data_IF_515912689870
#
_entry.id   IF_515912689870
#
_cell.length_a   1.000
_cell.length_b   1.000
_cell.length_c   1.000
_cell.angle_alpha   90.00
_cell.angle_beta   90.00
_cell.angle_gamma   90.00
#
_symmetry.space_group_name_H-M   'P 1'
#
loop_
_entity.id
_entity.type
_entity.pdbx_description
1 polymer ?
#
# COMPACT_ATOMS: atom_id res chain seq x y z
N UNK A 1 -2.68 -13.53 16.46
CA UNK A 1 -2.02 -12.15 17.05
C UNK A 1 -2.30 -11.28 15.59
N UNK A 2 -2.80 -9.90 15.95
CA UNK A 2 -3.35 -9.17 14.99
C UNK A 2 -2.82 -7.96 14.95
N UNK A 3 -1.86 -8.18 13.69
CA UNK A 3 -1.00 -6.68 13.00
C UNK A 3 -1.90 -5.33 13.40
N UNK A 4 -2.74 -5.12 13.42
CA UNK A 4 -3.81 -3.72 14.26
C UNK A 4 -3.20 -3.68 15.68
N UNK A 5 -2.17 -3.93 16.39
CA UNK A 5 -1.45 -3.10 17.59
C UNK A 5 -0.71 -1.87 17.33
N UNK A 6 -0.12 -1.76 15.86
CA UNK A 6 0.77 -0.72 15.62
C UNK A 6 1.09 0.44 15.40
N UNK A 7 -0.43 0.83 14.74
CA UNK A 7 -0.27 2.63 14.86
C UNK A 7 -0.94 3.56 15.15
N UNK A 8 -1.39 3.04 16.55
CA UNK A 8 -2.93 4.43 16.84
C UNK A 8 -2.78 4.21 18.49
N UNK A 9 -1.75 5.00 19.26
CA UNK A 9 -2.00 4.03 20.48
C UNK A 9 -3.47 5.17 20.74
N UNK A 10 -4.70 4.44 21.63
CA UNK A 10 -5.89 4.47 22.13
C UNK A 10 -6.50 5.65 21.64
N UNK A 11 -6.54 6.27 20.85
CA UNK A 11 -7.56 7.30 20.46
C UNK A 11 -8.08 7.09 19.32
N UNK A 12 -9.70 7.25 19.55
CA UNK A 12 -10.86 6.80 19.35
C UNK A 12 -10.25 7.92 17.32
N UNK A 13 -10.13 6.86 16.39
CA UNK A 13 -9.75 7.69 14.98
C UNK A 13 -10.73 8.90 14.87
N UNK A 14 -10.12 10.04 14.79
CA UNK A 14 -11.00 10.87 14.26
C UNK A 14 -11.62 11.06 12.65
N UNK A 15 -12.43 11.49 12.46
CA UNK A 15 -13.24 11.86 11.52
C UNK A 15 -12.57 12.02 9.89
N UNK A 16 -11.27 12.55 10.07
CA UNK A 16 -10.37 12.94 8.94
C UNK A 16 -8.86 11.87 9.13
N UNK A 17 -9.25 10.47 9.99
CA UNK A 17 -8.10 9.49 9.79
C UNK A 17 -7.69 9.12 8.85
N UNK A 18 -8.59 8.57 7.56
CA UNK A 18 -8.46 8.27 6.55
C UNK A 18 -7.18 9.79 5.40
N UNK A 19 -6.94 10.77 5.55
CA UNK A 19 -5.99 11.82 5.21
C UNK A 19 -5.30 11.81 5.88
N UNK A 20 -5.07 11.86 7.50
CA UNK A 20 -4.04 11.86 8.23
C UNK A 20 -2.96 10.51 7.78
N UNK A 21 -3.53 9.44 7.45
CA UNK A 21 -3.25 8.40 7.12
C UNK A 21 -1.89 8.45 5.95
N UNK A 22 -2.74 9.58 5.17
CA UNK A 22 -2.32 9.66 3.42
C UNK A 22 -0.78 10.82 3.75
N UNK A 23 -1.33 11.61 4.40
CA UNK A 23 -0.47 12.39 4.96
C UNK A 23 0.92 12.19 5.46
N UNK A 24 0.58 11.33 6.09
CA UNK A 24 1.77 10.56 7.24
C UNK A 24 3.02 9.27 6.26
N UNK A 25 1.86 8.91 5.28
CA UNK A 25 2.35 8.49 4.57
C UNK A 25 3.39 8.72 3.58
N UNK A 26 2.94 10.28 2.65
CA UNK A 26 3.36 11.06 1.73
C UNK A 26 4.93 11.72 2.43
N UNK A 27 4.63 12.41 4.00
CA UNK A 27 5.86 12.37 4.28
C UNK A 27 6.77 11.28 4.67
N UNK A 28 6.18 10.51 5.41
CA UNK A 28 7.48 9.31 5.43
C UNK A 28 8.38 8.33 4.52
N UNK A 29 7.09 8.13 2.74
CA UNK A 29 7.47 8.05 1.52
C UNK A 29 8.53 8.90 1.30
N UNK A 30 8.69 9.85 0.90
CA UNK A 30 9.32 11.07 0.51
C UNK A 30 10.61 10.76 1.59
N UNK A 31 10.93 11.84 2.81
CA UNK A 31 11.79 11.08 3.87
C UNK A 31 12.62 9.76 3.34
N UNK A 32 12.03 9.14 3.62
CA UNK A 32 12.43 7.61 3.16
C UNK A 32 13.28 7.39 1.50
N UNK A 33 12.63 8.20 0.31
CA UNK A 33 13.49 8.40 -0.64
C UNK A 33 15.09 8.90 -0.88
N UNK A 34 14.01 10.40 -0.28
CA UNK A 34 15.34 11.02 0.63
C UNK A 34 16.72 10.25 0.54
N UNK A 35 16.52 9.88 2.00
CA UNK A 35 17.57 9.38 2.91
C UNK A 35 18.37 8.40 1.93
N UNK A 36 17.61 7.06 0.91
CA UNK A 36 17.73 6.15 0.58
C UNK A 36 19.04 6.89 -0.80
N UNK A 37 18.10 7.69 -1.54
CA UNK A 37 19.29 8.79 -2.59
C UNK A 37 20.50 9.02 -1.90
N UNK A 38 20.28 9.30 -0.84
CA UNK A 38 21.38 10.29 -0.38
C UNK A 38 22.53 8.80 0.23
N UNK A 39 21.93 7.77 0.14
CA UNK A 39 23.06 6.79 0.92
C UNK A 39 22.76 6.29 2.49
N UNK A 40 21.69 7.12 3.05
CA UNK A 40 21.88 6.97 4.74
C UNK A 40 20.87 5.27 4.28
N UNK A 41 20.63 4.59 3.39
CA UNK A 41 20.14 3.22 3.75
C UNK A 41 20.51 2.57 2.61
N UNK A 42 20.65 1.31 2.79
CA UNK A 42 20.79 0.13 1.76
C UNK A 42 19.05 0.26 0.69
N UNK A 43 18.97 0.35 -0.35
CA UNK A 43 17.89 0.08 -1.10
C UNK A 43 18.12 -1.62 -2.27
N UNK A 44 17.30 -1.86 -2.26
CA UNK A 44 16.07 -2.10 -1.62
C UNK A 44 16.18 -2.70 0.25
N UNK A 45 15.19 -2.14 1.08
CA UNK A 45 15.94 -2.46 2.21
C UNK A 45 15.60 -3.99 2.37
N UNK A 46 14.87 -4.51 1.58
CA UNK A 46 14.56 -6.17 1.74
C UNK A 46 16.24 -6.82 1.30
N UNK A 47 17.53 -6.13 0.70
CA UNK A 47 18.52 -6.43 0.55
C UNK A 47 19.47 -6.29 2.01
N UNK A 48 19.12 -5.40 2.76
CA UNK A 48 19.84 -5.23 4.03
C UNK A 48 20.62 -6.66 4.52
N UNK A 49 21.87 -6.10 4.88
CA UNK A 49 22.61 -7.14 5.98
C UNK A 49 22.15 -6.99 6.96
N UNK A 50 22.12 -7.88 8.17
CA UNK A 50 22.30 -7.86 9.19
C UNK A 50 22.97 -6.76 10.03
N UNK A 51 24.65 -6.38 9.66
CA UNK A 51 25.41 -5.20 9.29
C UNK A 51 25.39 -4.01 9.36
N UNK A 52 24.23 -4.23 8.47
CA UNK A 52 23.78 -2.33 7.91
C UNK A 52 22.63 -1.70 8.81
N UNK A 53 22.62 -0.28 8.54
CA UNK A 53 21.66 0.49 9.60
C UNK A 53 20.44 0.15 9.34
N UNK A 54 19.03 -0.14 10.42
CA UNK A 54 17.62 -0.26 9.89
C UNK A 54 17.74 -1.58 9.32
N UNK A 55 18.64 -2.75 9.64
CA UNK A 55 18.33 -4.24 9.37
C UNK A 55 17.17 -4.96 10.33
N UNK A 56 16.96 -4.19 11.51
CA UNK A 56 16.09 -4.82 12.27
C UNK A 56 14.72 -5.19 11.29
N UNK A 57 13.66 -6.00 11.17
CA UNK A 57 12.91 -6.57 10.94
C UNK A 57 11.90 -5.64 10.87
N UNK A 58 11.87 -4.92 11.90
CA UNK A 58 10.21 -4.18 11.74
C UNK A 58 10.97 -2.91 10.75
N UNK A 59 12.29 -2.50 11.00
CA UNK A 59 12.65 -0.75 9.78
C UNK A 59 12.55 -1.49 8.47
N UNK A 60 13.12 -2.96 8.41
CA UNK A 60 12.77 -3.21 6.95
C UNK A 60 12.08 -3.45 5.94
N UNK A 61 10.39 -4.29 7.15
CA UNK A 61 8.82 -4.16 6.50
C UNK A 61 8.89 -2.93 6.57
N UNK A 62 8.74 -1.89 7.81
CA UNK A 62 8.25 -0.51 7.04
C UNK A 62 9.06 0.40 5.48
N UNK A 63 10.68 0.17 5.85
CA UNK A 63 10.78 0.84 4.41
C UNK A 63 10.38 -0.32 3.35
N UNK A 64 10.49 -1.29 3.24
CA UNK A 64 9.78 -2.41 2.16
C UNK A 64 8.35 -1.84 1.81
N UNK A 65 7.64 -1.64 2.90
CA UNK A 65 5.66 -0.99 2.22
C UNK A 65 5.95 0.67 1.60
N UNK A 66 7.19 0.93 2.31
CA UNK A 66 7.14 2.37 2.16
C UNK A 66 7.72 2.61 0.36
N UNK A 67 8.52 1.72 0.09
CA UNK A 67 8.98 1.28 -1.59
C UNK A 67 8.24 0.94 -2.25
N UNK A 68 7.01 0.36 -1.75
CA UNK A 68 6.35 -0.16 -2.79
C UNK A 68 5.34 1.22 -2.69
N UNK A 69 4.88 2.13 -2.15
CA UNK A 69 3.90 3.26 -1.89
C UNK A 69 5.01 3.93 -2.70
N UNK A 70 5.95 4.26 -3.26
CA UNK A 70 6.60 5.27 -4.00
C UNK A 70 5.75 5.39 -5.48
N UNK A 71 5.38 4.29 -5.80
CA UNK A 71 5.03 4.84 -7.17
C UNK A 71 3.64 5.49 -7.12
N UNK A 72 2.45 5.08 -5.80
CA UNK A 72 1.86 6.13 -5.81
C UNK A 72 2.14 7.71 -5.75
N UNK A 73 3.45 7.60 -4.61
CA UNK A 73 4.18 9.23 -5.01
C UNK A 73 4.72 9.74 -6.21
N UNK A 74 4.65 8.83 -7.26
CA UNK A 74 4.69 9.27 -8.76
C UNK A 74 3.62 9.54 -9.69
N UNK A 75 2.50 9.68 -8.95
CA UNK A 75 1.25 9.76 -9.51
C UNK A 75 1.09 11.30 -9.92
N UNK A 76 1.13 11.71 -11.07
CA UNK A 76 0.92 13.43 -11.47
C UNK A 76 0.22 13.76 -10.33
N UNK A 77 0.35 14.89 -10.36
CA UNK A 77 0.01 16.28 -9.67
C UNK A 77 -0.65 15.88 -8.28
N UNK A 78 -0.23 14.65 -7.93
CA UNK A 78 -0.59 14.50 -6.21
C UNK A 78 -2.28 13.74 -6.27
N UNK A 79 -2.43 13.16 -6.91
CA UNK A 79 -4.15 12.58 -7.49
C UNK A 79 -4.10 11.00 -6.72
N UNK A 80 -3.01 10.49 -6.05
CA UNK A 80 -2.86 9.27 -5.18
C UNK A 80 -4.06 10.22 -3.73
N UNK A 81 -4.34 11.36 -3.54
CA UNK A 81 -5.00 11.77 -2.51
C UNK A 81 -6.22 10.85 -2.58
N UNK A 82 -7.10 10.79 -3.97
CA UNK A 82 -8.13 9.88 -4.35
C UNK A 82 -8.29 8.77 -3.47
N UNK A 83 -7.09 8.17 -3.16
CA UNK A 83 -7.57 6.88 -2.55
C UNK A 83 -7.99 7.21 -1.41
N UNK A 84 -8.08 8.21 -0.36
CA UNK A 84 -9.10 8.57 0.99
C UNK A 84 -10.43 9.04 0.73
N UNK A 85 -10.72 9.50 -0.80
CA UNK A 85 -11.82 10.11 -1.03
C UNK A 85 -13.20 9.16 -1.38
N UNK A 86 -13.96 9.42 -0.21
CA UNK A 86 -15.39 8.55 -0.44
C UNK A 86 -15.82 8.59 -1.82
N UNK A 87 -15.90 9.63 -3.04
CA UNK A 87 -16.57 10.21 -3.83
C UNK A 87 -15.60 8.96 -4.89
N UNK A 88 -14.37 8.84 -4.75
CA UNK A 88 -13.44 8.35 -6.12
C UNK A 88 -13.29 7.16 -5.93
N UNK A 89 -14.17 6.21 -4.81
CA UNK A 89 -14.08 4.89 -4.57
C UNK A 89 -14.93 3.97 -5.59
N UNK A 90 -15.52 3.88 -6.29
CA UNK A 90 -16.14 3.12 -7.33
C UNK A 90 -15.71 2.98 -8.67
N UNK A 91 -14.98 4.76 -8.90
CA UNK A 91 -14.19 4.79 -9.97
C UNK A 91 -12.53 4.26 -10.29
N UNK A 92 -12.22 4.62 -8.91
CA UNK A 92 -11.03 3.92 -8.62
C UNK A 92 -10.98 2.54 -8.92
N UNK A 93 -11.96 1.46 -8.13
CA UNK A 93 -12.21 0.14 -8.04
C UNK A 93 -12.36 -0.41 -9.43
N UNK A 94 -13.14 0.43 -9.85
CA UNK A 94 -13.55 -0.45 -11.62
C UNK A 94 -12.38 -0.35 -12.48
N UNK A 95 -11.81 1.07 -12.24
CA UNK A 95 -10.27 1.40 -13.12
C UNK A 95 -9.37 0.34 -12.55
N UNK A 96 -9.13 0.18 -11.61
CA UNK A 96 -8.00 -1.07 -10.69
C UNK A 96 -8.46 -2.59 -10.98
N UNK A 97 -9.90 -3.08 -11.52
CA UNK A 97 -9.84 -4.16 -11.75
C UNK A 97 -10.62 -4.69 -13.61
N UNK A 98 -10.62 -3.43 -13.95
CA UNK A 98 -10.21 -3.70 -15.44
C UNK A 98 -8.93 -3.48 -15.91
N UNK A 99 -7.59 -3.36 -14.86
CA UNK A 99 -6.21 -3.51 -15.21
C UNK A 99 -6.15 -5.13 -15.51
N UNK A 100 -5.26 -5.22 -16.06
CA UNK A 100 -4.92 -7.10 -15.95
C UNK A 100 -3.34 -6.73 -15.16
N UNK A 101 -3.35 -7.88 -14.32
CA UNK A 101 -2.31 -7.95 -13.83
C UNK A 101 -1.17 -8.21 -14.60
N UNK A 102 0.05 -8.00 -14.35
CA UNK A 102 1.37 -7.94 -15.30
C UNK A 102 2.33 -8.20 -14.04
N UNK A 103 3.82 -8.30 -14.48
CA UNK A 103 4.69 -8.10 -13.38
C UNK A 103 6.14 -7.38 -13.60
N UNK A 104 5.41 -6.19 -14.17
CA UNK A 104 6.52 -4.79 -14.59
C UNK A 104 6.57 -4.04 -13.14
N UNK A 105 7.74 -3.95 -12.61
CA UNK A 105 7.95 -2.80 -11.90
C UNK A 105 8.44 -1.41 -12.42
N UNK A 106 8.44 -0.60 -14.14
CA UNK A 106 8.48 0.24 -14.71
C UNK A 106 6.96 0.33 -15.06
N UNK A 107 6.85 1.52 -14.66
CA UNK A 107 5.16 2.14 -15.12
C UNK A 107 5.55 3.00 -16.27
N UNK A 108 4.63 3.36 -17.05
CA UNK A 108 3.86 4.55 -17.53
C UNK A 108 3.08 5.20 -17.69
N UNK A 109 3.01 6.36 -17.29
CA UNK A 109 1.33 6.86 -16.78
C UNK A 109 0.23 7.12 -18.11
N UNK A 110 -0.48 6.98 -17.69
CA UNK A 110 -1.53 6.66 -18.99
C UNK A 110 -2.31 8.49 -19.22
N UNK A 111 -1.68 8.89 -18.16
CA UNK A 111 -2.46 10.21 -18.06
C UNK A 111 -4.15 10.59 -17.67
N UNK A 112 -4.55 9.32 -17.87
CA UNK A 112 -5.68 9.23 -17.17
C UNK A 112 -6.21 8.93 -15.38
N UNK A 113 -6.61 9.60 -15.26
CA UNK A 113 -5.77 9.31 -12.94
C UNK A 113 -6.22 8.02 -12.82
N UNK A 114 -7.63 7.68 -12.83
CA UNK A 114 -8.12 6.23 -12.21
C UNK A 114 -7.22 5.04 -12.62
N UNK A 115 -6.39 5.48 -14.08
CA UNK A 115 -6.05 4.06 -14.64
C UNK A 115 -4.19 4.37 -14.04
N UNK A 116 -3.95 5.56 -13.72
CA UNK A 116 -2.87 6.02 -13.13
C UNK A 116 -2.55 5.13 -11.81
N UNK A 117 -3.45 5.59 -10.57
CA UNK A 117 -4.07 5.02 -9.49
C UNK A 117 -3.58 3.55 -9.87
N UNK A 118 -4.48 3.09 -10.31
CA UNK A 118 -4.10 1.18 -10.45
C UNK A 118 -2.79 0.96 -10.94
N UNK A 119 -2.80 1.55 -12.27
CA UNK A 119 -1.45 0.97 -12.32
C UNK A 119 -0.03 1.22 -11.35
N UNK A 120 -0.08 2.11 -10.24
CA UNK A 120 0.70 2.46 -9.31
C UNK A 120 0.43 1.48 -8.18
N UNK A 121 -0.91 0.86 -7.99
CA UNK A 121 -1.04 -0.03 -6.95
C UNK A 121 -0.79 -1.40 -7.74
N UNK A 122 -0.51 -1.93 -8.98
CA UNK A 122 0.26 -2.67 -9.54
C UNK A 122 1.45 -3.32 -9.50
N UNK A 123 2.01 -2.30 -9.66
CA UNK A 123 3.65 -1.85 -9.49
C UNK A 123 4.11 -1.91 -8.17
N UNK A 124 3.49 -1.25 -7.37
CA UNK A 124 3.99 -1.34 -5.86
C UNK A 124 3.40 -2.96 -5.48
N UNK A 125 2.36 -3.80 -5.86
CA UNK A 125 2.73 -5.32 -5.67
C UNK A 125 3.84 -5.88 -6.38
N UNK A 126 4.28 -5.82 -7.60
CA UNK A 126 4.91 -6.00 -8.31
C UNK A 126 6.34 -5.75 -7.72
N UNK A 127 6.75 -4.74 -6.74
CA UNK A 127 7.99 -4.58 -6.09
C UNK A 127 7.82 -5.25 -4.65
N UNK A 128 6.96 -5.57 -3.91
CA UNK A 128 7.01 -6.52 -3.16
C UNK A 128 7.11 -7.78 -3.58
N UNK A 129 6.65 -8.61 -4.33
CA UNK A 129 7.16 -10.22 -4.92
C UNK A 129 8.52 -9.67 -5.25
N UNK A 130 8.83 -8.42 -6.13
CA UNK A 130 10.45 -8.57 -6.98
C UNK A 130 11.24 -8.57 -5.33
N UNK A 131 10.77 -7.89 -4.14
CA UNK A 131 11.72 -7.97 -3.09
C UNK A 131 11.34 -8.90 -2.25
N UNK A 132 10.63 -9.71 -2.28
CA UNK A 132 10.22 -11.72 -1.69
C UNK A 132 11.70 -12.16 -2.61
N UNK A 133 11.59 -12.34 -4.19
CA UNK A 133 12.64 -12.78 -4.65
C UNK A 133 14.19 -12.50 -4.75
N UNK A 134 14.19 -11.37 -3.99
CA UNK A 134 15.37 -10.65 -3.39
C UNK A 134 16.05 -11.18 -2.07
N UNK A 135 14.74 -11.24 -0.94
CA UNK A 135 14.92 -11.85 -0.23
C UNK A 135 14.80 -13.30 0.29
N UNK A 136 15.02 -14.00 -1.39
CA UNK A 136 15.11 -15.35 -1.02
C UNK A 136 13.92 -16.23 -0.62
N UNK A 137 12.67 -15.80 -0.62
CA UNK A 137 11.67 -16.20 -0.61
C UNK A 137 10.95 -17.87 -1.27
N UNK A 138 10.46 -18.21 -0.69
CA UNK A 138 9.70 -19.66 -2.35
C UNK A 138 8.63 -18.56 -2.98
N UNK A 139 9.02 -18.33 -4.31
CA UNK A 139 8.29 -17.80 -5.03
C UNK A 139 6.45 -18.41 -4.99
N UNK A 140 6.12 -19.52 -4.25
CA UNK A 140 4.81 -20.24 -3.98
C UNK A 140 4.21 -19.68 -2.70
N UNK A 141 4.73 -18.60 -2.45
CA UNK A 141 4.67 -18.41 -0.99
C UNK A 141 3.31 -16.87 -1.63
N UNK A 142 4.45 -15.98 -2.63
CA UNK A 142 4.14 -14.75 -3.26
C UNK A 142 3.24 -14.93 -4.47
N UNK A 143 2.73 -16.16 -4.54
CA UNK A 143 2.39 -16.54 -5.81
C UNK A 143 0.94 -16.15 -5.60
N UNK A 144 0.34 -15.58 -6.53
CA UNK A 144 -1.26 -15.10 -6.14
C UNK A 144 -1.68 -13.99 -5.14
N UNK A 145 -0.56 -13.28 -4.91
CA UNK A 145 -1.09 -12.18 -4.36
C UNK A 145 -2.32 -10.68 -4.98
N UNK A 146 -1.47 -10.56 -6.29
CA UNK A 146 -2.75 -9.66 -6.76
C UNK A 146 -3.78 -10.29 -7.35
N UNK A 147 -4.13 -11.80 -7.00
CA UNK A 147 -5.27 -12.41 -7.80
C UNK A 147 -5.99 -12.23 -5.92
N UNK A 148 -5.63 -12.61 -4.92
CA UNK A 148 -5.95 -12.12 -3.63
C UNK A 148 -6.47 -11.05 -3.60
N UNK A 149 -5.90 -9.77 -3.51
CA UNK A 149 -6.11 -8.15 -3.76
C UNK A 149 -7.44 -8.40 -4.72
N UNK A 150 -7.20 -8.31 -5.84
CA UNK A 150 -8.24 -8.50 -6.86
C UNK A 150 -9.39 -8.69 -6.18
N UNK A 151 -9.48 -10.21 -5.04
CA UNK A 151 -10.79 -10.63 -4.71
C UNK A 151 -11.25 -9.40 -3.41
N UNK A 152 -9.86 -8.65 -2.80
CA UNK A 152 -10.79 -7.80 -1.55
C UNK A 152 -11.04 -6.69 -2.40
N UNK A 153 -10.35 -6.01 -3.97
CA UNK A 153 -11.08 -4.90 -4.37
C UNK A 153 -12.49 -4.80 -4.91
N UNK A 154 -12.89 -6.51 -5.59
CA UNK A 154 -14.21 -7.05 -5.95
C UNK A 154 -15.01 -6.82 -4.86
N UNK A 155 -14.58 -7.26 -3.46
CA UNK A 155 -15.47 -7.07 -2.48
C UNK A 155 -15.78 -5.70 -2.20
N UNK A 156 -14.51 -5.00 -1.76
CA UNK A 156 -14.85 -3.59 -1.81
C UNK A 156 -15.53 -2.52 -2.54
N UNK A 157 -15.53 -3.01 -3.90
CA UNK A 157 -16.45 -2.60 -5.10
C UNK A 157 -17.88 -2.93 -4.75
N UNK A 158 -18.57 -3.95 -4.23
CA UNK A 158 -19.48 -4.12 -4.22
C UNK A 158 -20.32 -3.67 -2.87
N UNK A 159 -19.26 -3.05 -2.06
CA UNK A 159 -19.60 -2.27 -0.78
C UNK A 159 -19.78 -0.96 -1.10
N UNK A 160 -19.27 -0.65 -2.45
CA UNK A 160 -19.44 1.23 -2.91
C UNK A 160 -20.58 0.95 -3.40
N UNK A 161 -20.79 -0.12 -4.36
CA UNK A 161 -22.27 -0.03 -5.23
C UNK A 161 -23.45 0.00 -4.26
N UNK A 162 -23.65 -0.84 -3.01
CA UNK A 162 -24.66 -0.81 -1.91
C UNK A 162 -25.04 0.52 -1.71
N UNK A 163 -26.86 0.88 -1.83
CA UNK A 163 -27.50 1.91 -1.56
C UNK A 163 -27.13 2.72 0.15
N UNK A 164 -26.62 4.06 -0.05
CA UNK A 164 -25.73 4.10 1.58
C UNK A 164 -24.71 4.17 1.51
N UNK A 165 -23.74 3.80 0.87
CA UNK A 165 -22.71 3.62 0.90
C UNK A 165 -21.89 4.86 1.93
N UNK A 166 -22.29 5.91 1.22
CA UNK A 166 -21.69 7.29 1.75
C UNK A 166 -21.56 7.23 3.22
N UNK A 167 -22.86 6.96 3.83
CA UNK A 167 -23.74 7.11 4.96
C UNK A 167 -23.07 6.40 6.20
N UNK A 168 -23.08 4.93 5.45
CA UNK A 168 -21.89 3.86 6.06
C UNK A 168 -20.97 4.47 6.29
N UNK A 169 -20.10 4.58 5.08
CA UNK A 169 -18.31 5.50 5.39
C UNK A 169 -18.34 5.96 6.54
N UNK A 170 -19.15 7.19 6.64
CA UNK A 170 -19.32 8.25 7.62
C UNK A 170 -19.17 8.04 9.07
N UNK A 171 -20.25 6.92 9.71
CA UNK A 171 -20.88 6.23 10.43
C UNK A 171 -19.67 5.44 10.75
N UNK A 172 -19.06 4.43 9.93
CA UNK A 172 -18.18 3.85 10.43
C UNK A 172 -16.74 4.63 10.84
N UNK A 173 -16.34 5.52 10.28
CA UNK A 173 -15.60 6.86 10.68
C UNK A 173 -15.92 7.37 12.32
N UNK A 174 -16.62 7.63 12.32
CA UNK A 174 -17.32 8.22 13.87
C UNK A 174 -17.29 6.97 14.59
N UNK A 175 -17.67 5.77 14.32
CA UNK A 175 -17.30 4.36 15.06
C UNK A 175 -15.94 4.25 15.45
N UNK A 176 -14.74 4.88 14.53
CA UNK A 176 -13.54 4.58 14.82
C UNK A 176 -13.48 3.17 13.87
N UNK A 177 -13.64 2.62 12.97
CA UNK A 177 -13.64 2.07 12.25
C UNK A 177 -13.38 2.06 11.09
N UNK A 178 -12.50 1.34 10.34
CA UNK A 178 -11.63 1.52 9.01
C UNK A 178 -12.87 1.06 7.64
N UNK A 179 -13.44 2.05 7.45
CA UNK A 179 -13.66 2.16 5.63
C UNK A 179 -13.00 1.41 4.46
N UNK A 180 -13.77 0.33 3.66
CA UNK A 180 -13.04 -0.33 2.52
C UNK A 180 -12.66 0.77 1.37
N UNK A 181 -11.94 1.82 1.89
CA UNK A 181 -11.36 3.15 1.41
C UNK A 181 -9.80 2.10 0.57
N UNK A 182 -9.88 2.50 -0.99
CA UNK A 182 -8.48 1.83 -1.46
C UNK A 182 -7.05 2.35 -0.69
N UNK A 183 -6.99 3.58 -0.73
CA UNK A 183 -5.97 3.33 0.79
C UNK A 183 -5.74 2.52 1.54
N UNK A 184 -7.13 2.13 2.81
CA UNK A 184 -6.82 1.12 3.04
C UNK A 184 -6.78 -0.20 3.14
N UNK A 185 -6.88 -0.61 2.08
CA UNK A 185 -6.53 -2.13 1.21
C UNK A 185 -5.52 -1.75 1.00
N UNK A 186 -5.15 -1.03 0.06
CA UNK A 186 -3.41 -1.16 -0.57
C UNK A 186 -2.58 -0.93 0.82
N UNK A 187 -3.16 0.04 1.90
CA UNK A 187 -1.67 -0.29 2.91
C UNK A 187 -1.69 -1.64 3.46
N UNK A 188 -3.08 -1.56 4.11
CA UNK A 188 -3.23 -2.95 4.74
C UNK A 188 -2.72 -3.95 4.29
N UNK A 189 -2.75 -4.47 3.00
CA UNK A 189 -2.09 -5.55 2.04
C UNK A 189 -0.95 -5.24 1.81
N UNK A 190 -0.33 -4.00 1.55
CA UNK A 190 1.53 -3.93 0.97
C UNK A 190 1.86 -4.07 2.76
N UNK A 191 1.38 -4.21 3.53
CA UNK A 191 2.13 -4.40 5.17
C UNK A 191 2.07 -5.13 5.27
N UNK A 192 1.03 -6.64 4.87
CA UNK A 192 1.39 -7.66 5.05
C UNK A 192 2.35 -8.47 4.39
N UNK A 193 2.47 -8.19 3.03
CA UNK A 193 3.66 -8.57 2.02
C UNK A 193 4.99 -7.83 2.40
N UNK A 194 4.97 -6.69 3.17
CA UNK A 194 6.59 -6.13 3.73
C UNK A 194 6.97 -7.02 4.79
N UNK A 195 6.02 -7.08 5.68
CA UNK A 195 6.54 -7.79 7.02
C UNK A 195 6.63 -9.56 6.66
N UNK A 196 5.82 -10.39 5.18
CA UNK A 196 6.57 -11.54 4.92
C UNK A 196 8.11 -11.53 4.35
N UNK A 197 8.22 -10.76 3.40
CA UNK A 197 9.26 -10.10 3.06
C UNK A 197 10.67 -10.21 3.97
N UNK A 198 10.26 -9.32 4.93
CA UNK A 198 10.96 -8.93 6.22
C UNK A 198 11.30 -10.30 6.86
N UNK A 199 10.52 -10.96 7.28
CA UNK A 199 10.62 -12.26 7.94
C UNK A 199 11.34 -13.56 7.14
N UNK A 200 11.26 -14.04 5.73
CA UNK A 200 12.10 -14.05 5.22
C UNK A 200 13.17 -13.97 4.94
N UNK A 201 13.44 -12.64 4.67
CA UNK A 201 15.30 -12.05 4.51
C UNK A 201 16.09 -13.11 5.47
N UNK A 202 17.04 -13.33 4.76
CA UNK A 202 18.25 -14.21 4.67
C UNK A 202 19.03 -13.40 5.51
N UNK A 203 19.05 -13.74 6.84
CA UNK A 203 20.45 -12.69 7.61
C UNK A 203 21.60 -13.48 6.74
#
# INVERSE_FOLDING_TARGET
>A
MSWRAWLFGKAAPAPDAPHALLADIEKQGRQYLDDADNGKWVYPACKRKPSDAGADKQTVCDHTRLEAVRYLLMVPRGEFKLLAEADSQSAILDAYLRQRPHEDTVIEFSGNTMNDLAISVIAGFNWLNHCASLAGADRRQFSGMLNHFRKVATSAQKWWEMDGAKERHAQMLLAGQEPPLFLNLVWADYGRLAGEVAAVRRA
#
